data_IF_913864841012
#
_entry.id   IF_913864841012
#
_cell.length_a   1.000
_cell.length_b   1.000
_cell.length_c   1.000
_cell.angle_alpha   90.00
_cell.angle_beta   90.00
_cell.angle_gamma   90.00
#
_symmetry.space_group_name_H-M   'P 1'
#
loop_
_entity.id
_entity.type
_entity.pdbx_description
1 polymer ?
#
# COMPACT_ATOMS: atom_id res chain seq x y z
N UNK A 1 -38.09 -13.58 18.18
CA UNK A 1 -37.25 -13.40 17.59
C UNK A 1 -37.28 -12.29 16.47
N UNK A 2 -38.41 -11.86 15.92
CA UNK A 2 -39.27 -10.88 15.49
C UNK A 2 -38.93 -8.97 15.96
N UNK A 3 -38.75 -9.07 17.32
CA UNK A 3 -38.18 -7.46 17.45
C UNK A 3 -36.80 -7.05 17.27
N UNK A 4 -36.14 -8.12 16.95
CA UNK A 4 -34.65 -7.54 17.02
C UNK A 4 -34.19 -7.35 15.28
N UNK A 5 -34.95 -7.74 14.74
CA UNK A 5 -34.63 -7.55 13.00
C UNK A 5 -35.42 -6.16 12.81
N UNK A 6 -36.91 -5.60 13.39
CA UNK A 6 -37.31 -4.41 13.36
C UNK A 6 -35.95 -3.71 14.05
N UNK A 7 -35.59 -3.44 14.79
CA UNK A 7 -34.61 -1.99 15.36
C UNK A 7 -33.55 -2.63 14.12
N UNK A 8 -32.82 -3.45 13.79
CA UNK A 8 -31.68 -3.30 13.11
C UNK A 8 -31.96 -2.38 11.65
N UNK A 9 -33.51 -3.38 11.23
CA UNK A 9 -34.07 -2.43 10.18
C UNK A 9 -34.10 -0.75 9.71
N UNK A 10 -34.25 -0.46 11.27
CA UNK A 10 -34.84 1.28 11.33
C UNK A 10 -33.15 1.93 11.50
N UNK A 11 -32.48 1.25 12.13
CA UNK A 11 -31.05 1.77 11.94
C UNK A 11 -29.92 1.76 10.87
N UNK A 12 -30.59 0.72 10.41
CA UNK A 12 -29.83 0.29 8.58
C UNK A 12 -30.46 1.13 7.75
N UNK A 13 -32.28 1.33 7.67
CA UNK A 13 -32.97 2.44 6.85
C UNK A 13 -32.44 3.77 7.48
N UNK A 14 -32.49 4.06 8.55
CA UNK A 14 -32.04 5.72 8.52
C UNK A 14 -30.69 6.19 8.59
N UNK A 15 -29.69 4.80 8.40
CA UNK A 15 -28.30 5.17 7.91
C UNK A 15 -28.57 5.12 6.57
N UNK A 16 -28.99 4.11 6.06
CA UNK A 16 -28.99 4.85 4.72
C UNK A 16 -29.48 5.66 3.65
N UNK A 17 -30.87 6.48 4.70
CA UNK A 17 -31.54 7.68 4.27
C UNK A 17 -30.43 9.05 4.58
N UNK A 18 -29.93 8.69 5.80
CA UNK A 18 -29.00 9.56 6.11
C UNK A 18 -27.59 9.95 5.04
N UNK A 19 -27.29 8.94 4.56
CA UNK A 19 -26.09 8.88 3.48
C UNK A 19 -26.49 9.27 2.55
N UNK A 20 -27.76 8.86 1.96
CA UNK A 20 -28.54 9.28 0.53
C UNK A 20 -29.00 10.41 0.38
N UNK A 21 -28.91 11.36 1.62
CA UNK A 21 -29.71 12.84 1.69
C UNK A 21 -27.84 13.63 1.57
N UNK A 22 -27.19 12.69 2.34
CA UNK A 22 -26.14 13.97 2.68
C UNK A 22 -25.11 13.87 0.93
N UNK A 23 -25.49 12.34 0.47
CA UNK A 23 -24.68 11.78 -0.79
C UNK A 23 -25.52 13.44 -2.10
N UNK A 24 -26.49 13.55 -2.02
CA UNK A 24 -27.67 14.14 -2.89
C UNK A 24 -27.26 15.72 -3.27
N UNK A 25 -27.31 15.73 -1.31
CA UNK A 25 -26.42 17.54 -0.90
C UNK A 25 -25.42 17.91 -1.69
N UNK A 26 -24.63 16.62 -1.55
CA UNK A 26 -23.14 16.87 -2.65
C UNK A 26 -23.22 17.31 -3.62
N UNK A 27 -23.76 16.69 -4.41
CA UNK A 27 -24.05 16.71 -6.38
C UNK A 27 -24.89 18.18 -6.17
N UNK A 28 -25.13 18.68 -5.03
CA UNK A 28 -25.81 19.87 -5.57
C UNK A 28 -24.87 21.24 -4.90
N UNK A 29 -24.20 21.30 -4.20
CA UNK A 29 -23.92 22.25 -3.45
C UNK A 29 -22.54 22.00 -2.98
N UNK A 30 -21.97 21.22 -3.14
CA UNK A 30 -20.38 20.68 -2.96
C UNK A 30 -20.43 20.41 -1.81
N UNK A 31 -20.02 19.31 -0.60
CA UNK A 31 -19.85 19.75 0.68
C UNK A 31 -18.44 19.78 1.07
N UNK A 32 -18.07 20.44 1.91
CA UNK A 32 -16.65 21.11 2.59
C UNK A 32 -16.42 19.41 2.92
N UNK A 33 -15.02 18.85 2.51
CA UNK A 33 -14.10 17.96 3.33
C UNK A 33 -14.07 17.25 4.49
N UNK A 34 -14.58 18.35 5.56
CA UNK A 34 -14.78 18.48 6.40
C UNK A 34 -15.99 17.56 7.33
N UNK A 35 -16.91 17.89 6.67
CA UNK A 35 -18.21 17.27 6.48
C UNK A 35 -17.99 15.92 6.70
N UNK A 36 -17.26 15.38 5.32
CA UNK A 36 -17.02 14.09 5.46
C UNK A 36 -16.00 13.93 6.54
N UNK A 37 -15.43 14.02 6.93
CA UNK A 37 -14.62 14.17 8.45
C UNK A 37 -15.24 13.35 9.17
N UNK A 38 -16.10 14.38 9.73
CA UNK A 38 -16.91 14.50 11.09
C UNK A 38 -17.99 13.43 10.58
N UNK A 39 -18.37 12.92 9.10
CA UNK A 39 -19.34 11.83 9.01
C UNK A 39 -18.86 10.97 9.64
N UNK A 40 -17.59 10.20 8.99
CA UNK A 40 -16.80 9.31 8.60
C UNK A 40 -16.48 9.26 10.60
N UNK A 41 -15.90 9.88 11.02
CA UNK A 41 -15.15 10.42 12.65
C UNK A 41 -16.78 9.99 13.66
N UNK A 42 -17.51 10.52 13.61
CA UNK A 42 -18.96 10.03 14.07
C UNK A 42 -19.63 8.60 13.87
N UNK A 43 -19.55 8.04 12.43
CA UNK A 43 -19.59 6.88 11.87
C UNK A 43 -18.55 5.81 13.13
N UNK A 44 -17.28 6.12 12.69
CA UNK A 44 -16.41 5.24 13.74
C UNK A 44 -16.63 5.15 14.91
N UNK A 45 -16.96 6.37 15.52
CA UNK A 45 -16.93 6.28 16.89
C UNK A 45 -18.70 5.49 17.16
N UNK A 46 -19.55 5.86 16.55
CA UNK A 46 -20.31 4.82 16.31
C UNK A 46 -20.32 3.20 16.46
N UNK A 47 -19.58 3.03 15.36
CA UNK A 47 -18.96 1.58 15.32
C UNK A 47 -18.12 0.82 16.61
N UNK A 48 -17.50 2.03 16.98
CA UNK A 48 -16.64 1.52 18.12
C UNK A 48 -17.44 1.55 19.78
N UNK A 49 -18.46 2.48 19.69
CA UNK A 49 -19.52 2.43 20.80
C UNK A 49 -20.38 1.47 21.21
N UNK A 50 -20.34 0.54 19.87
CA UNK A 50 -21.19 -0.75 19.98
C UNK A 50 -20.56 -1.86 20.56
N UNK A 51 -19.24 -1.69 20.19
CA UNK A 51 -18.57 -2.81 20.55
C UNK A 51 -18.18 -2.16 22.16
N UNK A 52 -17.68 -1.37 22.52
CA UNK A 52 -17.70 -0.85 23.59
C UNK A 52 -19.06 -1.96 24.98
N UNK A 53 -20.06 -1.12 24.21
CA UNK A 53 -21.61 -2.41 24.63
C UNK A 53 -21.63 -3.65 24.62
N UNK A 54 -21.09 -4.32 23.87
CA UNK A 54 -20.65 -5.49 23.20
C UNK A 54 -19.95 -6.14 22.78
N UNK A 55 -18.73 -6.03 23.52
CA UNK A 55 -17.61 -6.60 23.44
C UNK A 55 -17.05 -8.01 22.39
N UNK A 56 -18.28 -9.35 22.19
CA UNK A 56 -18.42 -9.98 21.78
C UNK A 56 -18.33 -10.17 20.03
N UNK A 57 -18.82 -8.51 19.81
CA UNK A 57 -18.46 -7.82 18.66
C UNK A 57 -17.47 -7.56 17.91
N UNK A 58 -16.45 -8.44 18.82
CA UNK A 58 -14.80 -7.72 18.06
C UNK A 58 -15.13 -7.23 16.04
N UNK A 59 -15.33 -7.83 15.76
CA UNK A 59 -15.54 -7.91 14.13
C UNK A 59 -15.87 -5.98 13.60
N UNK A 60 -16.44 -5.51 14.76
CA UNK A 60 -17.10 -3.98 14.55
C UNK A 60 -15.75 -2.84 15.14
N UNK A 61 -14.57 -3.64 15.55
CA UNK A 61 -13.42 -2.96 15.61
C UNK A 61 -12.53 -2.71 14.33
N UNK A 62 -12.93 -3.47 13.54
CA UNK A 62 -12.36 -3.18 11.71
C UNK A 62 -13.03 -2.23 11.34
N UNK A 63 -14.26 -1.97 11.14
CA UNK A 63 -14.91 -0.64 10.18
C UNK A 63 -14.66 0.57 11.32
N UNK A 64 -14.84 0.46 12.30
CA UNK A 64 -14.19 1.56 13.17
C UNK A 64 -13.02 2.30 12.95
N UNK A 65 -11.94 1.25 13.15
CA UNK A 65 -10.30 1.21 12.44
C UNK A 65 -10.34 1.88 11.11
N UNK A 66 -11.05 1.51 10.30
CA UNK A 66 -11.02 1.66 8.77
C UNK A 66 -11.69 3.16 8.67
N UNK A 67 -12.77 3.27 8.98
CA UNK A 67 -13.50 4.86 8.93
C UNK A 67 -12.63 5.79 9.83
N UNK A 68 -11.72 5.61 10.43
CA UNK A 68 -10.66 6.60 11.46
C UNK A 68 -9.21 7.02 10.30
N UNK A 69 -9.27 5.85 10.62
CA UNK A 69 -8.24 5.67 9.16
C UNK A 69 -8.53 6.97 7.65
N UNK A 70 -9.58 6.27 6.87
CA UNK A 70 -9.98 7.51 5.99
C UNK A 70 -10.20 8.55 6.83
N UNK A 71 -10.71 9.29 7.93
CA UNK A 71 -11.03 10.68 8.15
C UNK A 71 -9.71 10.99 8.85
N UNK A 72 -8.83 10.46 8.85
CA UNK A 72 -7.52 10.76 9.53
C UNK A 72 -6.71 11.02 7.99
N UNK A 73 -6.66 10.26 6.79
CA UNK A 73 -6.28 11.03 5.68
C UNK A 73 -6.87 11.85 4.78
N UNK A 74 -8.15 12.19 4.85
CA UNK A 74 -8.87 13.38 4.41
C UNK A 74 -8.63 14.23 5.39
N UNK A 75 -8.55 14.20 6.81
CA UNK A 75 -8.00 15.47 7.46
C UNK A 75 -6.90 15.88 7.07
N UNK A 76 -6.02 15.36 6.89
CA UNK A 76 -4.11 15.50 6.80
C UNK A 76 -4.21 15.49 5.52
N UNK A 77 -5.36 15.30 3.98
CA UNK A 77 -4.75 15.88 2.80
C UNK A 77 -5.40 17.27 2.93
N UNK A 78 -7.00 17.50 3.70
CA UNK A 78 -7.28 19.22 3.53
C UNK A 78 -6.54 20.01 4.49
N UNK A 79 -6.04 19.48 5.11
CA UNK A 79 -4.97 20.32 5.97
C UNK A 79 -3.56 20.22 5.13
N UNK A 80 -3.29 19.72 3.71
CA UNK A 80 -2.05 19.95 3.06
C UNK A 80 -0.94 19.51 3.92
N UNK A 81 -1.31 18.46 4.83
CA UNK A 81 0.23 17.89 5.64
C UNK A 81 0.44 16.54 4.63
N UNK A 82 -0.30 16.21 4.23
CA UNK A 82 -0.14 14.64 3.49
C UNK A 82 -0.38 15.24 1.84
N UNK A 83 0.78 14.92 0.90
CA UNK A 83 0.81 15.41 -0.56
C UNK A 83 1.92 14.35 -1.51
N UNK A 84 0.99 14.09 -2.61
CA UNK A 84 2.08 13.32 -3.04
C UNK A 84 2.07 11.66 -3.04
N UNK A 85 3.60 11.27 -2.96
CA UNK A 85 3.46 9.75 -2.09
C UNK A 85 3.50 9.90 -0.65
N UNK A 86 3.07 11.05 0.15
CA UNK A 86 3.38 10.67 1.20
C UNK A 86 1.88 9.93 1.71
N UNK A 87 0.97 10.54 0.87
CA UNK A 87 -0.54 9.21 0.64
C UNK A 87 -0.23 8.28 0.78
N UNK A 88 0.54 7.59 -0.30
CA UNK A 88 0.81 6.24 -0.31
C UNK A 88 1.53 6.03 1.46
N UNK A 89 2.47 6.54 1.90
CA UNK A 89 3.21 5.58 3.13
C UNK A 89 2.00 5.91 3.96
N UNK A 90 1.32 7.12 4.28
CA UNK A 90 0.06 7.32 4.97
C UNK A 90 -0.51 5.87 5.23
N UNK A 91 -1.02 5.44 3.95
CA UNK A 91 -2.08 4.59 3.62
C UNK A 91 -1.56 2.68 4.03
N UNK A 92 -0.07 2.72 3.50
CA UNK A 92 -0.04 1.72 3.85
C UNK A 92 0.34 1.55 5.33
N UNK A 93 0.99 2.67 5.78
CA UNK A 93 0.94 2.34 7.74
C UNK A 93 -0.12 2.32 8.03
N UNK A 94 -0.88 2.50 7.67
CA UNK A 94 -2.40 2.71 8.03
C UNK A 94 -3.19 1.06 7.88
N UNK A 95 -2.52 0.58 7.23
CA UNK A 95 -3.14 -1.27 6.53
C UNK A 95 -2.01 -1.97 7.46
N UNK A 96 -0.79 -1.18 7.72
CA UNK A 96 0.04 -2.30 8.56
C UNK A 96 -0.13 -2.50 10.13
N UNK A 97 -0.95 -1.23 10.71
CA UNK A 97 -1.24 -1.33 12.20
C UNK A 97 -1.87 -2.46 12.26
N UNK A 98 -3.35 -2.70 11.68
CA UNK A 98 -3.73 -3.80 12.07
C UNK A 98 -3.28 -5.21 12.89
N UNK A 99 -2.21 -5.49 11.59
CA UNK A 99 -1.30 -6.74 11.61
C UNK A 99 -0.35 -6.70 12.56
N UNK A 100 0.17 -5.29 13.31
CA UNK A 100 1.15 -5.17 14.65
C UNK A 100 0.37 -5.82 15.28
N UNK A 101 -1.00 -4.83 15.92
CA UNK A 101 -1.99 -5.07 16.37
C UNK A 101 -2.45 -6.97 17.12
N UNK A 102 -2.36 -7.47 15.37
CA UNK A 102 -2.52 -9.18 16.02
C UNK A 102 -1.61 -9.60 16.48
N UNK A 103 0.07 -9.33 15.94
CA UNK A 103 1.10 -9.51 16.84
C UNK A 103 1.46 -9.05 18.17
N UNK A 104 1.12 -7.61 18.91
CA UNK A 104 1.11 -7.42 19.53
C UNK A 104 0.43 -7.77 20.81
N UNK A 105 -0.53 -8.16 20.17
CA UNK A 105 -2.01 -8.98 21.37
C UNK A 105 -1.61 -10.28 21.11
N UNK A 106 -1.12 -11.23 20.56
CA UNK A 106 -0.75 -12.78 20.38
C UNK A 106 0.34 -12.51 19.35
N UNK A 107 1.76 -13.22 20.50
CA UNK A 107 3.01 -13.47 20.26
C UNK A 107 2.82 -14.46 19.14
N UNK A 108 2.37 -15.60 19.25
CA UNK A 108 2.15 -16.46 18.64
C UNK A 108 1.59 -16.74 17.31
N UNK A 109 1.03 -15.32 17.18
CA UNK A 109 0.46 -15.01 15.38
C UNK A 109 1.74 -14.14 15.07
N UNK A 110 2.90 -14.84 15.08
CA UNK A 110 4.14 -14.09 14.29
C UNK A 110 4.20 -14.30 12.46
N UNK A 111 3.45 -14.52 12.26
CA UNK A 111 2.78 -14.40 10.68
C UNK A 111 2.43 -13.03 10.45
N UNK A 112 1.77 -12.32 11.28
CA UNK A 112 1.01 -10.79 11.03
C UNK A 112 2.24 -9.64 11.11
N UNK A 113 3.83 -10.32 11.29
CA UNK A 113 4.56 -9.24 11.43
C UNK A 113 5.09 -9.44 9.96
N UNK A 114 5.07 -10.33 9.13
CA UNK A 114 5.69 -10.31 7.66
C UNK A 114 4.72 -8.96 6.75
N UNK A 115 3.51 -9.56 6.88
CA UNK A 115 2.46 -8.05 6.14
C UNK A 115 2.94 -6.70 6.75
N UNK A 116 3.08 -6.94 8.18
CA UNK A 116 2.90 -5.72 8.93
C UNK A 116 4.63 -5.13 8.45
N UNK A 117 5.47 -5.62 7.99
CA UNK A 117 6.85 -5.39 7.66
C UNK A 117 7.11 -4.89 6.49
N UNK A 118 6.56 -5.79 5.49
CA UNK A 118 6.76 -5.59 4.09
C UNK A 118 5.84 -3.76 3.39
N UNK A 119 4.52 -4.07 4.57
CA UNK A 119 3.87 -2.79 4.01
C UNK A 119 4.15 -1.47 4.43
N UNK A 120 5.48 -1.47 5.80
CA UNK A 120 5.95 -0.40 6.36
C UNK A 120 7.00 -0.34 5.26
N UNK A 121 7.85 -0.97 4.89
CA UNK A 121 8.96 -1.13 3.94
C UNK A 121 8.62 -0.63 2.89
N UNK A 122 7.55 -0.97 2.06
CA UNK A 122 6.76 0.13 0.99
C UNK A 122 6.55 1.66 1.14
N UNK A 123 5.83 1.48 2.17
CA UNK A 123 6.16 2.86 3.06
C UNK A 123 7.00 3.73 3.08
N UNK A 124 8.18 3.38 3.54
CA UNK A 124 9.36 3.73 3.95
C UNK A 124 10.42 4.00 2.15
N UNK A 125 9.76 3.25 1.34
CA UNK A 125 10.23 3.20 0.09
C UNK A 125 9.90 4.33 -0.89
N UNK A 126 8.52 4.57 -0.39
CA UNK A 126 7.93 5.41 -1.45
C UNK A 126 8.46 7.26 -0.52
N UNK A 127 8.61 7.65 0.75
CA UNK A 127 9.45 8.64 1.28
C UNK A 127 11.07 8.37 0.73
N UNK A 128 11.40 7.49 0.19
CA UNK A 128 12.88 7.62 0.32
C UNK A 128 12.91 7.97 -1.78
N UNK A 129 12.02 7.54 -2.35
CA UNK A 129 11.94 7.67 -3.53
C UNK A 129 11.45 9.48 -3.75
N UNK A 130 10.70 9.81 -3.16
CA UNK A 130 10.03 11.54 -3.12
C UNK A 130 11.09 12.30 -2.13
N UNK A 131 12.37 11.48 -1.31
CA UNK A 131 13.17 12.69 -1.20
C UNK A 131 14.77 12.54 -1.96
N UNK A 132 14.25 11.93 -3.16
CA UNK A 132 15.25 11.76 -4.74
C UNK A 132 16.29 10.93 -3.91
N UNK A 133 16.40 9.93 -3.04
CA UNK A 133 17.25 9.18 -2.49
C UNK A 133 17.30 7.65 -3.17
N UNK A 134 16.35 6.90 -3.36
CA UNK A 134 16.06 6.41 -4.40
C UNK A 134 16.05 5.99 -5.58
N UNK A 135 16.64 5.68 -6.73
CA UNK A 135 15.85 6.17 -7.73
C UNK A 135 14.87 5.10 -8.40
N UNK A 136 14.28 5.39 -9.01
CA UNK A 136 12.41 5.11 -10.12
C UNK A 136 13.17 3.57 -10.17
N UNK A 137 14.61 3.00 -11.02
CA UNK A 137 15.06 2.01 -11.38
C UNK A 137 15.86 0.69 -10.26
N UNK A 138 15.87 1.67 -9.15
CA UNK A 138 16.32 0.81 -7.94
C UNK A 138 14.74 0.04 -7.68
N UNK A 139 13.78 0.43 -7.62
CA UNK A 139 12.11 0.26 -7.32
C UNK A 139 12.05 -1.40 -6.99
N UNK A 140 12.51 -2.13 -7.85
CA UNK A 140 12.09 -3.83 -8.36
C UNK A 140 13.45 -4.40 -7.18
N UNK A 141 14.51 -3.73 -7.17
CA UNK A 141 15.48 -4.75 -6.38
C UNK A 141 14.89 -4.15 -4.81
N UNK A 142 15.05 -3.24 -4.38
CA UNK A 142 13.85 -2.77 -2.91
C UNK A 142 13.24 -3.53 -2.32
N UNK A 143 11.98 -3.50 -3.25
CA UNK A 143 10.78 -4.33 -3.01
C UNK A 143 10.83 -6.08 -2.72
N UNK A 144 11.51 -6.62 -3.68
CA UNK A 144 12.16 -7.73 -3.66
C UNK A 144 13.52 -8.23 -2.43
N UNK A 145 14.25 -6.99 -2.03
CA UNK A 145 15.18 -7.36 -0.65
C UNK A 145 14.50 -6.88 0.29
N UNK A 146 13.13 -5.91 0.39
CA UNK A 146 12.48 -5.65 1.82
C UNK A 146 11.52 -6.99 2.06
N UNK A 147 10.98 -7.80 0.52
CA UNK A 147 10.07 -8.94 1.24
C UNK A 147 10.86 -10.14 1.05
N UNK A 148 12.30 -10.33 1.26
CA UNK A 148 13.01 -10.89 1.37
C UNK A 148 13.40 -11.39 3.48
N UNK A 149 13.66 -10.05 3.57
CA UNK A 149 14.38 -9.82 4.75
C UNK A 149 13.10 -10.51 6.03
N UNK A 150 11.64 -10.16 6.08
CA UNK A 150 10.82 -10.91 7.22
C UNK A 150 11.14 -12.50 6.58
N UNK A 151 11.55 -13.21 6.23
CA UNK A 151 11.59 -14.54 5.47
C UNK A 151 13.06 -15.27 6.23
N UNK A 152 13.78 -14.12 6.49
CA UNK A 152 15.21 -14.70 6.76
C UNK A 152 15.43 -14.71 8.26
N UNK A 153 14.34 -13.60 8.90
CA UNK A 153 14.04 -13.43 10.00
C UNK A 153 13.27 -14.15 10.74
N UNK A 154 12.31 -15.45 9.98
CA UNK A 154 11.88 -15.71 10.41
C UNK A 154 12.70 -17.50 10.58
N UNK A 155 13.66 -17.63 9.53
CA UNK A 155 14.28 -19.17 9.62
C UNK A 155 15.46 -18.50 11.10
N UNK A 156 15.85 -17.35 10.71
CA UNK A 156 17.05 -16.89 11.78
C UNK A 156 16.28 -17.19 13.96
N UNK A 157 14.80 -16.84 13.56
CA UNK A 157 14.17 -16.93 14.77
C UNK A 157 14.27 -18.60 14.97
N UNK A 158 13.92 -19.63 14.72
CA UNK A 158 14.02 -20.57 15.26
C UNK A 158 14.16 -21.34 13.07
N UNK A 159 15.20 -22.18 13.38
CA UNK A 159 16.06 -22.85 12.26
C UNK A 159 15.15 -23.99 11.73
N UNK A 160 14.38 -24.72 12.68
CA UNK A 160 12.89 -25.77 11.98
C UNK A 160 12.23 -25.20 10.99
N UNK A 161 12.43 -23.84 11.05
CA UNK A 161 11.34 -22.87 9.63
C UNK A 161 11.99 -22.40 8.44
N UNK A 162 12.69 -23.82 8.19
CA UNK A 162 13.56 -23.85 6.67
C UNK A 162 12.94 -23.64 5.80
N UNK A 163 11.34 -23.87 5.49
CA UNK A 163 10.85 -23.47 4.62
C UNK A 163 10.58 -21.65 4.05
N UNK A 164 11.30 -21.21 4.81
CA UNK A 164 11.17 -19.65 4.44
C UNK A 164 12.48 -19.27 4.01
N UNK A 165 13.61 -20.24 3.84
CA UNK A 165 14.68 -19.70 2.90
C UNK A 165 14.24 -19.55 1.86
N UNK A 166 13.21 -20.86 0.91
CA UNK A 166 12.58 -21.06 0.03
C UNK A 166 12.08 -19.97 -0.71
N UNK A 167 11.10 -18.66 -0.28
CA UNK A 167 10.35 -17.88 -0.54
C UNK A 167 11.47 -16.20 -0.17
N UNK A 168 12.27 -16.36 1.08
CA UNK A 168 13.36 -15.41 0.69
C UNK A 168 14.92 -15.54 0.34
N UNK A 169 15.02 -17.06 0.23
CA UNK A 169 16.18 -16.48 -1.50
C UNK A 169 15.73 -16.80 -2.77
N UNK A 170 14.91 -16.84 -3.16
CA UNK A 170 13.93 -16.64 -4.12
C UNK A 170 14.00 -15.34 -4.26
N UNK A 171 13.14 -14.34 -3.73
CA UNK A 171 12.98 -12.82 -3.33
C UNK A 171 14.36 -12.46 -3.41
N UNK A 172 15.41 -12.38 -2.70
CA UNK A 172 16.34 -12.11 -2.61
C UNK A 172 17.33 -12.41 -3.91
N UNK A 173 17.22 -13.36 -4.66
CA UNK A 173 18.03 -14.02 -5.69
C UNK A 173 16.99 -13.04 -7.08
N UNK A 174 16.21 -12.56 -6.82
CA UNK A 174 15.30 -12.15 -8.05
C UNK A 174 16.12 -10.16 -7.52
N UNK A 175 15.89 -10.06 -6.28
CA UNK A 175 16.20 -8.62 -6.31
C UNK A 175 18.04 -7.97 -5.88
N UNK A 176 18.71 -9.46 -6.15
CA UNK A 176 19.72 -9.37 -6.93
C UNK A 176 20.14 -9.22 -8.58
N UNK A 177 19.01 -10.33 -8.93
CA UNK A 177 19.07 -10.08 -10.69
C UNK A 177 18.46 -8.62 -11.05
N UNK A 178 17.55 -8.00 -10.27
CA UNK A 178 17.27 -6.07 -10.62
C UNK A 178 18.04 -5.61 -10.37
N UNK A 179 19.77 -5.78 -9.52
CA UNK A 179 20.55 -4.67 -9.22
C UNK A 179 21.40 -5.07 -10.39
N UNK A 180 21.43 -6.22 -10.39
CA UNK A 180 22.38 -6.36 -11.74
C UNK A 180 22.62 -6.03 -12.92
N UNK A 181 20.80 -5.90 -13.57
CA UNK A 181 20.52 -5.93 -14.53
C UNK A 181 20.47 -4.47 -15.12
N UNK A 182 20.42 -3.51 -13.82
CA UNK A 182 19.97 -1.76 -13.76
C UNK A 182 21.82 -2.05 -13.90
N UNK A 183 22.17 -2.07 -13.03
CA UNK A 183 24.19 -1.62 -13.59
C UNK A 183 24.59 -2.12 -14.81
N UNK A 184 23.93 -3.61 -15.69
CA UNK A 184 24.58 -3.70 -16.85
C UNK A 184 23.29 -3.01 -18.05
N UNK A 185 22.32 -2.30 -17.80
CA UNK A 185 21.47 -1.54 -18.51
C UNK A 185 22.23 -0.50 -18.38
N UNK A 186 22.89 0.25 -17.66
CA UNK A 186 23.60 1.50 -17.78
C UNK A 186 24.87 1.44 -19.10
N UNK A 187 25.29 0.24 -19.64
CA UNK A 187 26.36 0.13 -20.41
C UNK A 187 25.82 -0.57 -21.45
N UNK A 188 25.18 -1.38 -21.61
CA UNK A 188 24.41 -2.27 -22.84
C UNK A 188 23.43 -1.49 -23.19
N UNK A 189 22.42 -0.66 -23.28
CA UNK A 189 21.67 0.48 -23.52
C UNK A 189 22.34 1.02 -24.40
N UNK A 190 23.38 2.30 -24.23
CA UNK A 190 24.45 2.51 -25.14
C UNK A 190 25.03 1.93 -25.98
N UNK A 191 25.29 0.75 -26.06
CA UNK A 191 26.23 0.16 -26.69
C UNK A 191 25.40 -0.44 -28.03
N UNK A 192 24.28 -1.25 -27.43
CA UNK A 192 22.70 -1.61 -28.65
C UNK A 192 22.89 -0.01 -29.52
N UNK A 193 22.49 1.15 -28.60
CA UNK A 193 21.90 1.92 -29.56
C UNK A 193 23.69 2.17 -30.18
N UNK A 194 24.86 2.45 -30.21
CA UNK A 194 25.75 2.83 -30.84
C UNK A 194 26.20 1.93 -31.75
N UNK A 195 25.71 0.37 -31.69
CA UNK A 195 26.03 -0.70 -32.46
C UNK A 195 24.76 -0.53 -33.82
N UNK A 196 23.37 0.13 -33.10
CA UNK A 196 22.39 -0.31 -33.89
C UNK A 196 22.00 1.00 -34.74
N UNK A 197 22.82 2.76 -34.67
CA UNK A 197 23.17 3.41 -35.20
C UNK A 197 24.20 3.46 -36.24
N UNK A 198 25.68 2.48 -36.07
CA UNK A 198 26.72 2.10 -36.77
C UNK A 198 26.11 1.30 -38.04
N UNK A 199 25.31 0.41 -37.39
CA UNK A 199 24.55 -0.42 -38.66
C UNK A 199 23.18 0.20 -39.64
N UNK A 200 22.72 1.12 -39.20
CA UNK A 200 21.70 1.91 -39.96
C UNK A 200 22.57 3.03 -41.04
N UNK A 201 23.50 3.46 -40.63
CA UNK A 201 24.61 3.79 -41.35
C UNK A 201 25.36 3.34 -42.46
N UNK A 202 25.73 2.36 -41.89
CA UNK A 202 26.63 1.05 -42.98
C UNK A 202 25.68 0.93 -44.10
N UNK A 203 24.23 0.45 -43.52
CA UNK A 203 23.37 0.26 -44.55
C UNK A 203 22.56 1.04 -45.63
N UNK A 204 22.68 2.81 -45.05
CA UNK A 204 22.60 4.02 -45.62
C UNK A 204 23.47 4.10 -46.83
N UNK A 205 24.78 3.87 -46.94
CA UNK A 205 26.12 3.79 -47.75
C UNK A 205 25.61 3.37 -48.50
N UNK A 206 25.68 2.17 -48.18
CA UNK A 206 25.66 1.16 -49.19
C UNK A 206 24.16 0.81 -50.01
N UNK A 207 23.25 1.39 -50.10
CA UNK A 207 21.95 1.52 -50.73
C UNK A 207 21.82 2.85 -52.00
N UNK A 208 22.92 3.40 -51.62
CA UNK A 208 23.07 4.71 -52.90
C UNK A 208 24.11 4.16 -54.07
N UNK A 209 23.37 3.32 -54.39
CA UNK A 209 23.62 3.29 -55.92
C UNK A 209 23.27 4.30 -57.00
N UNK A 210 23.93 4.75 -58.12
CA UNK A 210 23.75 6.12 -58.87
C UNK A 210 22.07 6.27 -59.51
N UNK A 211 21.57 7.13 -59.39
CA UNK A 211 20.53 7.57 -60.00
C UNK A 211 21.55 8.40 -61.46
N UNK A 212 20.79 7.83 -62.39
CA UNK A 212 21.59 7.90 -63.69
C UNK A 212 21.24 9.52 -64.49
#
# INVERSE_FOLDING_TARGET
MESLDRKQALVWGGLLILLGVMLAVEQFIGLSAWIWVAALAVAGLGAFGLYLTDRSQWGLLIPAYVLWAIAGLVALLTLNVLRDGAVATYVLTAIALPFLYVFLRDRAQWWALIPAYVLLAIGVMVGLIEGGILSDLLIPAYVMFAIAIPFFGVYARNTQYWWALIPGGIMAAMGLAFLIAEAAAQYVAPAVLVIAGVWILVRMFVRREPRA
#
